data_IF_689964635744
#
_entry.id   IF_689964635744
#
_cell.length_a   1.000
_cell.length_b   1.000
_cell.length_c   1.000
_cell.angle_alpha   90.00
_cell.angle_beta   90.00
_cell.angle_gamma   90.00
#
_symmetry.space_group_name_H-M   'P 1'
#
loop_
_entity.id
_entity.type
_entity.pdbx_description
1 polymer ?
#
# COMPACT_ATOMS: atom_id res chain seq x y z
N UNK A 1 -41.38 0.56 8.80
CA UNK A 1 -40.26 -0.39 9.64
C UNK A 1 -39.23 0.75 10.42
N UNK A 2 -39.30 0.98 11.29
CA UNK A 2 -38.32 1.75 11.91
C UNK A 2 -37.45 1.03 12.46
N UNK A 3 -36.22 1.44 12.45
CA UNK A 3 -34.34 0.69 12.74
C UNK A 3 -34.00 1.58 13.59
N UNK A 4 -34.84 1.37 14.98
CA UNK A 4 -33.58 1.72 16.47
C UNK A 4 -33.47 1.01 17.18
N UNK A 5 -32.35 0.19 17.18
CA UNK A 5 -31.41 -0.43 18.06
C UNK A 5 -30.26 -0.23 17.43
N UNK A 6 -28.55 -0.06 17.76
CA UNK A 6 -27.62 -0.46 17.79
C UNK A 6 -27.38 -1.53 18.46
N UNK A 7 -28.06 -3.11 17.87
CA UNK A 7 -28.26 -4.34 18.57
C UNK A 7 -26.47 -4.35 19.10
N UNK A 8 -26.11 -4.82 20.15
CA UNK A 8 -25.25 -5.71 20.60
C UNK A 8 -24.32 -6.07 19.61
N UNK A 9 -24.43 -6.68 18.36
CA UNK A 9 -24.04 -7.56 17.62
C UNK A 9 -23.20 -6.43 16.36
N UNK A 10 -23.62 -5.54 16.54
CA UNK A 10 -22.92 -4.33 15.79
C UNK A 10 -21.46 -3.75 16.80
N UNK A 11 -21.63 -3.22 17.53
CA UNK A 11 -20.89 -3.54 18.60
C UNK A 11 -19.64 -4.01 19.23
N UNK A 12 -20.18 -5.46 18.91
CA UNK A 12 -18.87 -6.28 18.92
C UNK A 12 -18.32 -6.63 17.42
N UNK A 13 -18.94 -6.17 17.10
CA UNK A 13 -18.11 -6.41 14.99
C UNK A 13 -17.18 -4.97 14.72
N UNK A 14 -18.41 -3.81 15.18
CA UNK A 14 -17.05 -2.80 15.28
C UNK A 14 -15.47 -2.64 16.07
N UNK A 15 -15.42 -2.95 17.30
CA UNK A 15 -14.31 -3.73 18.33
C UNK A 15 -13.67 -4.13 17.26
N UNK A 16 -13.70 -5.75 16.73
CA UNK A 16 -13.45 -6.61 16.28
C UNK A 16 -12.79 -6.09 14.24
N UNK A 17 -13.94 -5.15 13.82
CA UNK A 17 -13.07 -4.34 12.69
C UNK A 17 -12.14 -3.45 12.50
N UNK A 18 -12.44 -3.02 13.99
CA UNK A 18 -11.19 -1.76 13.75
C UNK A 18 -10.17 -1.91 14.04
N UNK A 19 -9.78 -3.51 15.01
CA UNK A 19 -8.23 -3.91 15.04
C UNK A 19 -8.01 -4.65 13.71
N UNK A 20 -9.00 -5.58 12.88
CA UNK A 20 -8.66 -5.53 11.47
C UNK A 20 -8.35 -4.60 10.30
N UNK A 21 -8.92 -3.26 10.46
CA UNK A 21 -8.55 -1.85 9.70
C UNK A 21 -7.15 -2.04 10.28
N UNK A 22 -6.76 -1.47 11.63
CA UNK A 22 -5.34 -1.29 11.72
C UNK A 22 -4.22 -2.18 11.42
N UNK A 23 -4.29 -3.27 11.27
CA UNK A 23 -3.76 -4.29 10.95
C UNK A 23 -3.42 -4.09 9.47
N UNK A 24 -4.66 -3.83 8.33
CA UNK A 24 -4.53 -3.70 7.28
C UNK A 24 -3.72 -2.70 6.90
N UNK A 25 -3.97 -1.54 7.37
CA UNK A 25 -3.38 -0.58 7.30
C UNK A 25 -1.63 -0.58 7.89
N UNK A 26 -1.62 -1.03 8.79
CA UNK A 26 -0.31 -1.10 9.37
C UNK A 26 0.48 -2.08 7.86
N UNK A 27 -0.16 -3.33 7.53
CA UNK A 27 0.38 -4.01 6.17
C UNK A 27 0.64 -3.23 4.60
N UNK A 28 -0.22 -2.43 4.85
CA UNK A 28 -0.26 -1.47 3.32
C UNK A 28 0.88 -0.55 3.52
N UNK A 29 0.63 0.26 4.59
CA UNK A 29 2.18 0.63 5.13
C UNK A 29 3.24 0.33 4.75
N UNK A 30 3.88 -1.13 4.97
CA UNK A 30 5.23 -1.20 4.95
C UNK A 30 5.11 -1.90 3.59
N UNK A 31 4.29 -2.15 2.95
CA UNK A 31 4.17 -2.64 1.82
C UNK A 31 4.82 -1.33 0.50
N UNK A 32 4.05 -0.58 0.68
CA UNK A 32 3.74 0.79 -0.20
C UNK A 32 5.36 1.68 0.33
N UNK A 33 5.55 1.81 1.69
CA UNK A 33 6.86 2.08 2.02
C UNK A 33 8.23 1.24 1.35
N UNK A 34 8.49 -0.04 1.02
CA UNK A 34 9.33 -0.63 0.25
C UNK A 34 9.32 -0.55 -0.69
N UNK A 35 8.03 -0.34 -1.45
CA UNK A 35 7.69 0.07 -3.02
C UNK A 35 8.30 1.42 -3.19
N UNK A 36 7.94 2.51 -2.11
CA UNK A 36 8.75 3.90 -2.65
C UNK A 36 10.26 3.75 -2.17
N UNK A 37 10.46 3.44 -1.67
CA UNK A 37 12.12 2.66 -1.46
C UNK A 37 12.76 1.98 -2.62
N UNK A 38 12.45 1.19 -3.43
CA UNK A 38 12.75 0.37 -4.18
C UNK A 38 12.37 1.22 -5.77
N UNK A 39 11.08 1.98 -6.00
CA UNK A 39 11.18 2.93 -7.03
C UNK A 39 12.32 3.68 -6.97
N UNK A 40 12.76 4.71 -5.90
CA UNK A 40 13.24 5.29 -5.49
C UNK A 40 14.86 5.01 -5.86
N UNK A 41 15.36 3.84 -5.50
CA UNK A 41 16.62 3.27 -5.62
C UNK A 41 16.46 2.88 -7.54
N UNK A 42 15.69 2.38 -8.06
CA UNK A 42 15.75 2.21 -9.35
C UNK A 42 16.02 3.70 -9.96
N UNK A 43 15.20 4.45 -10.17
CA UNK A 43 15.51 5.94 -10.75
C UNK A 43 17.31 6.46 -10.23
N UNK A 44 17.83 6.44 -9.14
CA UNK A 44 19.48 6.99 -9.01
C UNK A 44 20.12 5.98 -9.74
N UNK A 45 19.77 4.62 -10.03
CA UNK A 45 20.83 2.97 -10.44
C UNK A 45 20.59 3.35 -12.37
N UNK A 46 20.08 4.35 -12.87
CA UNK A 46 20.00 4.59 -14.12
C UNK A 46 19.19 3.54 -14.30
N UNK A 47 18.92 2.62 -14.11
CA UNK A 47 17.99 1.80 -14.86
C UNK A 47 17.36 1.87 -15.88
N UNK A 48 16.58 2.56 -16.07
CA UNK A 48 15.68 2.89 -16.99
C UNK A 48 16.75 3.71 -18.28
N UNK A 49 18.11 3.28 -18.23
CA UNK A 49 18.75 4.15 -18.88
C UNK A 49 19.83 3.00 -19.59
N UNK A 50 18.63 1.96 -20.91
CA UNK A 50 19.43 1.23 -21.49
C UNK A 50 19.27 2.05 -22.69
N UNK A 51 20.81 2.55 -23.25
CA UNK A 51 20.78 2.79 -24.74
C UNK A 51 21.03 1.44 -25.39
N UNK A 52 20.18 1.13 -26.60
CA UNK A 52 20.92 -0.24 -27.68
C UNK A 52 21.94 0.12 -28.28
N UNK A 53 22.35 -1.25 -28.20
CA UNK A 53 23.94 -1.17 -28.68
C UNK A 53 23.99 -1.01 -30.75
N UNK A 54 24.76 0.36 -30.13
CA UNK A 54 24.36 1.50 -31.77
C UNK A 54 24.45 2.77 -31.89
N UNK A 55 23.93 3.31 -30.19
CA UNK A 55 23.31 4.75 -30.58
C UNK A 55 24.39 5.73 -30.26
N UNK A 56 25.34 5.44 -29.70
CA UNK A 56 26.50 6.37 -29.62
C UNK A 56 28.07 5.57 -30.00
N UNK A 57 27.89 6.39 -31.62
CA UNK A 57 28.63 6.53 -32.38
C UNK A 57 28.60 7.79 -33.03
N UNK A 58 28.83 8.55 -33.20
CA UNK A 58 29.12 10.00 -34.52
C UNK A 58 30.14 10.44 -33.58
#
# INVERSE_FOLDING_TARGET
>A
MTIRAEHEIHRRRLGRNVGLGVTLAAFILVVFGLTVAKVSQLGERGAFAHAPPGVVAR
#
